data_IF_706349070121
#
_entry.id   IF_706349070121
#
_cell.length_a   1.000
_cell.length_b   1.000
_cell.length_c   1.000
_cell.angle_alpha   90.00
_cell.angle_beta   90.00
_cell.angle_gamma   90.00
#
_symmetry.space_group_name_H-M   'P 1'
#
loop_
_entity.id
_entity.type
_entity.pdbx_description
1 polymer ?
#
# COMPACT_ATOMS: atom_id res chain seq x y z
N UNK A 1 -4.40 0.33 24.85
CA UNK A 1 -3.08 -0.12 24.93
C UNK A 1 -3.20 -0.74 23.05
N UNK A 2 -2.61 -0.28 21.99
CA UNK A 2 -1.85 -0.33 20.79
C UNK A 2 -1.29 -1.82 21.00
N UNK A 3 -1.80 -2.99 20.58
CA UNK A 3 -0.98 -4.19 21.03
C UNK A 3 0.24 -3.87 19.09
N UNK A 4 1.15 -3.56 19.45
CA UNK A 4 2.04 -3.20 18.87
C UNK A 4 2.72 -4.49 18.43
N UNK A 5 2.90 -4.69 17.37
CA UNK A 5 3.19 -6.70 16.61
C UNK A 5 4.18 -6.91 17.58
N UNK A 6 3.37 -8.80 18.12
CA UNK A 6 3.70 -9.09 18.83
C UNK A 6 5.51 -9.76 18.13
N UNK A 7 6.48 -9.77 19.29
CA UNK A 7 7.58 -10.09 18.82
C UNK A 7 7.63 -11.34 17.84
N UNK A 8 7.83 -10.91 16.59
CA UNK A 8 8.29 -12.45 15.89
C UNK A 8 7.31 -12.03 14.62
N UNK A 9 6.20 -11.33 14.18
CA UNK A 9 5.63 -11.01 13.12
C UNK A 9 6.50 -10.31 12.01
N UNK A 10 6.81 -10.56 11.10
CA UNK A 10 7.23 -9.64 9.46
C UNK A 10 6.76 -8.52 9.52
N UNK A 11 7.40 -7.57 9.21
CA UNK A 11 6.72 -6.07 9.14
C UNK A 11 7.72 -5.31 7.96
N UNK A 12 7.29 -4.11 7.24
CA UNK A 12 7.91 -3.87 6.19
C UNK A 12 7.01 -2.74 5.44
N UNK A 13 7.98 -1.89 4.54
CA UNK A 13 7.20 -1.48 3.13
C UNK A 13 6.93 -1.92 2.69
N UNK A 14 6.30 -1.46 1.19
CA UNK A 14 6.66 -1.71 0.30
C UNK A 14 6.54 -0.74 -0.86
N UNK A 15 7.20 -0.82 -2.11
CA UNK A 15 7.07 0.87 -2.88
C UNK A 15 6.94 -0.08 -4.46
N UNK A 16 6.11 1.13 -4.54
CA UNK A 16 5.54 0.28 -6.62
C UNK A 16 5.42 1.95 -7.35
N UNK A 17 6.05 1.79 -8.29
CA UNK A 17 6.41 2.87 -8.81
C UNK A 17 5.45 2.55 -10.67
N UNK A 18 5.06 3.55 -11.48
CA UNK A 18 5.32 3.52 -12.91
C UNK A 18 5.91 4.59 -13.63
N UNK A 19 6.58 4.22 -14.91
CA UNK A 19 6.79 5.11 -15.34
C UNK A 19 6.10 5.65 -16.40
N UNK A 20 5.75 7.08 -17.04
CA UNK A 20 5.33 7.20 -18.04
C UNK A 20 6.33 8.46 -18.89
N UNK A 21 5.69 8.90 -20.40
CA UNK A 21 6.38 9.89 -20.83
C UNK A 21 6.21 11.27 -20.10
N UNK A 22 5.11 11.10 -19.74
CA UNK A 22 4.75 12.55 -18.91
C UNK A 22 5.19 12.57 -17.23
N UNK A 23 5.81 11.12 -16.93
CA UNK A 23 6.66 11.29 -15.93
C UNK A 23 6.11 10.20 -14.66
N UNK A 24 6.95 9.93 -13.35
CA UNK A 24 7.10 9.24 -12.63
C UNK A 24 6.12 9.00 -11.38
N UNK A 25 5.22 8.17 -11.22
CA UNK A 25 3.88 8.02 -10.33
C UNK A 25 4.65 6.68 -9.18
N UNK A 26 4.38 6.97 -8.31
CA UNK A 26 4.64 6.37 -6.84
C UNK A 26 4.07 6.12 -5.74
N UNK A 27 3.85 4.91 -5.04
CA UNK A 27 2.67 4.71 -4.04
C UNK A 27 3.98 4.06 -3.04
N UNK A 28 3.71 4.50 -1.44
CA UNK A 28 4.79 3.20 -0.61
C UNK A 28 3.58 3.43 0.72
N UNK A 29 3.65 2.09 0.78
CA UNK A 29 2.64 2.14 2.54
C UNK A 29 3.74 1.00 2.82
N UNK A 30 3.03 0.75 4.67
CA UNK A 30 3.64 -0.06 5.75
C UNK A 30 3.07 -1.43 5.74
N UNK A 31 3.29 -2.51 5.52
CA UNK A 31 2.51 -3.93 5.80
C UNK A 31 3.35 -4.44 7.43
N UNK A 32 2.50 -5.31 7.35
CA UNK A 32 2.58 -6.25 9.15
C UNK A 32 2.16 -7.42 8.45
N UNK A 33 2.41 -8.70 8.64
CA UNK A 33 2.52 -10.36 8.55
C UNK A 33 1.37 -9.95 10.66
N UNK A 34 0.13 -10.33 10.02
CA UNK A 34 -1.20 -10.69 11.11
C UNK A 34 -0.72 -12.31 11.45
N UNK A 35 -0.52 -13.09 10.38
CA UNK A 35 -0.49 -14.14 10.99
C UNK A 35 0.21 -15.03 9.35
N UNK A 36 1.07 -16.55 9.44
CA UNK A 36 2.12 -16.96 8.79
C UNK A 36 1.02 -17.15 7.03
N UNK A 37 1.48 -16.62 6.18
CA UNK A 37 0.51 -16.45 5.48
C UNK A 37 -0.81 -15.11 4.38
N UNK A 38 -0.54 -14.33 6.23
CA UNK A 38 -1.62 -13.08 5.94
C UNK A 38 -0.98 -12.28 6.25
N UNK A 39 -1.16 -11.16 5.21
CA UNK A 39 -0.37 -9.55 5.24
C UNK A 39 -1.36 -8.96 5.26
N UNK A 40 -1.46 -7.55 5.79
CA UNK A 40 -2.36 -6.60 5.88
C UNK A 40 -1.46 -5.60 5.81
N UNK A 41 -2.06 -4.30 5.37
CA UNK A 41 -1.58 -2.84 5.11
C UNK A 41 -1.78 -2.42 6.32
N UNK A 42 -0.80 -1.60 7.23
CA UNK A 42 -0.32 -1.40 8.65
C UNK A 42 -1.21 -0.76 9.04
N UNK A 43 -1.18 0.23 8.03
CA UNK A 43 -2.33 2.35 7.74
C UNK A 43 -2.87 2.07 6.61
N UNK A 44 -3.97 2.10 5.97
CA UNK A 44 -4.87 2.55 5.04
C UNK A 44 -5.37 3.79 5.26
N UNK A 45 -4.84 4.47 5.74
CA UNK A 45 -5.03 6.19 5.72
C UNK A 45 -3.34 6.36 5.63
N UNK A 46 -2.39 5.53 5.63
CA UNK A 46 -0.35 6.38 5.70
C UNK A 46 0.29 5.83 4.30
N UNK A 47 -1.01 6.17 3.09
CA UNK A 47 0.27 6.23 1.88
C UNK A 47 0.78 7.05 1.48
N UNK A 48 1.92 6.94 1.26
CA UNK A 48 2.75 8.00 0.81
C UNK A 48 2.90 7.92 -0.75
N UNK A 49 2.57 8.89 -1.61
CA UNK A 49 2.45 9.24 -2.73
C UNK A 49 2.78 10.56 -3.21
N UNK A 50 3.73 10.61 -4.71
CA UNK A 50 3.66 11.73 -5.18
C UNK A 50 2.18 11.82 -6.41
N UNK A 51 1.45 11.37 -6.36
CA UNK A 51 -0.18 11.20 -7.09
C UNK A 51 -0.77 12.47 -6.73
N UNK A 52 -1.08 13.32 -7.60
CA UNK A 52 -2.52 14.10 -7.00
C UNK A 52 -4.02 13.85 -8.10
N UNK A 53 -4.85 13.30 -7.10
CA UNK A 53 -6.08 12.90 -7.93
C UNK A 53 -7.13 14.12 -8.23
N UNK A 54 -7.34 13.86 -9.40
CA UNK A 54 -8.52 14.94 -10.11
C UNK A 54 -9.80 14.57 -9.84
N UNK A 55 -10.74 15.13 -9.44
CA UNK A 55 -12.10 14.64 -9.19
C UNK A 55 -12.70 15.09 -10.48
N UNK A 56 -14.23 14.59 -11.23
CA UNK A 56 -14.58 14.84 -12.37
C UNK A 56 -14.67 15.93 -12.94
N UNK A 57 -14.91 17.10 -11.95
CA UNK A 57 -15.01 18.66 -11.49
C UNK A 57 -13.80 19.00 -12.26
N UNK A 58 -12.58 18.42 -12.58
CA UNK A 58 -11.39 18.98 -12.59
C UNK A 58 -11.04 19.77 -11.20
N UNK A 59 -11.64 19.15 -10.04
CA UNK A 59 -11.10 19.89 -8.65
C UNK A 59 -9.77 19.02 -8.18
N UNK A 60 -9.01 19.16 -7.27
CA UNK A 60 -7.80 18.35 -7.08
C UNK A 60 -8.25 17.60 -5.37
N UNK A 61 -8.54 16.02 -5.41
CA UNK A 61 -9.11 15.54 -3.92
C UNK A 61 -8.58 15.53 -3.15
N UNK A 62 -9.30 16.13 -1.97
CA UNK A 62 -8.73 16.43 -0.58
C UNK A 62 -7.92 15.16 -0.18
N UNK A 63 -7.11 15.26 1.02
CA UNK A 63 -6.36 13.76 1.47
C UNK A 63 -7.26 12.31 1.66
N UNK A 64 -8.46 13.10 2.22
CA UNK A 64 -9.60 11.90 2.80
C UNK A 64 -10.10 11.17 1.31
N UNK A 65 -10.66 12.24 0.89
CA UNK A 65 -11.23 11.56 -0.80
C UNK A 65 -10.23 11.07 -1.34
N UNK A 66 -9.19 11.07 -1.82
CA UNK A 66 -7.90 10.70 -2.31
C UNK A 66 -7.56 9.40 -1.58
N UNK A 67 -8.02 9.20 -0.14
CA UNK A 67 -7.10 7.92 0.63
C UNK A 67 -8.49 6.56 0.13
N UNK A 68 -9.41 6.85 -0.78
CA UNK A 68 -10.34 5.67 -0.78
C UNK A 68 -9.91 5.29 -1.90
N UNK A 69 -9.47 6.15 -3.24
CA UNK A 69 -9.05 5.76 -4.65
C UNK A 69 -7.33 5.29 -4.49
N UNK A 70 -7.17 5.80 -3.24
CA UNK A 70 -5.48 5.05 -3.21
C UNK A 70 -5.28 3.81 -2.37
N UNK A 71 -6.47 3.47 -1.60
CA UNK A 71 -6.84 2.22 -0.99
C UNK A 71 -7.43 1.41 -2.52
N UNK A 72 -7.85 1.72 -3.37
CA UNK A 72 -8.50 1.31 -4.15
C UNK A 72 -7.06 0.43 -5.20
N UNK A 73 -6.45 1.11 -5.65
CA UNK A 73 -5.04 1.27 -5.83
C UNK A 73 -4.43 0.02 -5.52
N UNK A 74 -3.87 0.22 -4.44
CA UNK A 74 -3.62 -0.89 -3.48
C UNK A 74 -4.03 -2.04 -3.57
N UNK A 75 -5.33 -2.01 -3.19
CA UNK A 75 -6.14 -3.50 -3.43
C UNK A 75 -6.26 -4.45 -4.99
N UNK A 76 -5.51 -3.26 -5.86
CA UNK A 76 -5.27 -3.80 -7.69
C UNK A 76 -4.08 -4.22 -7.74
N UNK A 77 -2.89 -3.52 -6.87
CA UNK A 77 -1.90 -4.21 -7.17
C UNK A 77 -1.49 -5.58 -6.25
N UNK A 78 -0.75 -6.60 -6.82
CA UNK A 78 -0.51 -7.82 -6.73
C UNK A 78 0.51 -7.83 -5.14
N UNK A 79 0.72 -6.78 -4.39
CA UNK A 79 1.18 -7.01 -3.84
C UNK A 79 1.64 -7.73 -2.67
N UNK A 80 0.70 -8.15 -2.10
CA UNK A 80 0.33 -9.21 -1.11
C UNK A 80 1.23 -10.62 -1.53
N UNK A 81 1.46 -10.42 -3.07
CA UNK A 81 1.78 -11.76 -3.55
C UNK A 81 3.55 -11.53 -3.70
N UNK A 82 3.83 -9.87 -3.96
CA UNK A 82 5.08 -9.71 -4.02
C UNK A 82 6.15 -9.59 -2.35
N UNK A 83 5.07 -9.43 -1.85
CA UNK A 83 5.54 -9.60 0.04
C UNK A 83 5.52 -10.81 0.40
N UNK A 84 5.10 -11.73 0.07
CA UNK A 84 5.08 -13.32 0.07
C UNK A 84 6.62 -13.68 -0.30
N UNK A 85 6.26 -13.60 -1.96
CA UNK A 85 7.75 -13.83 -2.29
C UNK A 85 8.93 -13.19 -1.77
N UNK A 86 8.81 -12.18 -1.12
CA UNK A 86 10.16 -11.20 -0.49
C UNK A 86 10.07 -12.36 0.52
N UNK A 87 9.38 -12.64 1.33
CA UNK A 87 9.25 -13.53 2.44
C UNK A 87 9.54 -14.94 2.73
N UNK A 88 9.92 -15.28 0.96
CA UNK A 88 9.84 -16.73 0.85
C UNK A 88 8.90 -17.66 1.00
N UNK A 89 7.74 -17.02 1.29
CA UNK A 89 6.48 -18.04 1.46
C UNK A 89 5.61 -18.36 0.45
N UNK A 90 5.74 -19.15 0.22
CA UNK A 90 4.74 -19.56 -1.17
C UNK A 90 3.41 -19.56 -0.39
N UNK A 91 2.58 -18.57 -1.48
CA UNK A 91 1.19 -18.57 -1.47
C UNK A 91 0.58 -19.98 -1.85
N UNK A 92 -0.08 -20.66 -0.49
CA UNK A 92 -0.72 -21.93 -0.28
C UNK A 92 -2.09 -21.60 -1.25
#
# INVERSE_FOLDING_TARGET
MPVGPAAGTAAGQTIWAATSAEGEAGMAWDWIQICRGVVAMADPLAVVTNLRLVGAEGAVLSAQEAALFLNELVSALPWQQEVHRALGQRAN
#
